data_IF_053174211778
#
_entry.id   IF_053174211778
#
_cell.length_a   1.000
_cell.length_b   1.000
_cell.length_c   1.000
_cell.angle_alpha   90.00
_cell.angle_beta   90.00
_cell.angle_gamma   90.00
#
_symmetry.space_group_name_H-M   'P 1'
#
loop_
_entity.id
_entity.type
_entity.pdbx_description
1 polymer ?
#
# COMPACT_ATOMS: atom_id res chain seq x y z
N UNK A 1 5.99 -92.88 -13.06
CA UNK A 1 6.54 -93.64 -13.73
C UNK A 1 7.88 -93.76 -13.29
N UNK A 2 8.72 -94.94 -12.72
CA UNK A 2 10.31 -95.27 -12.29
C UNK A 2 10.98 -94.08 -12.18
N UNK A 3 11.69 -93.31 -10.94
CA UNK A 3 12.06 -94.32 -10.06
C UNK A 3 13.81 -94.83 -10.93
N UNK A 4 14.99 -94.59 -9.97
CA UNK A 4 16.08 -94.76 -9.89
C UNK A 4 16.86 -94.34 -9.36
N UNK A 5 18.07 -93.90 -8.55
CA UNK A 5 18.44 -94.72 -7.36
C UNK A 5 19.74 -93.52 -7.37
N UNK A 6 19.94 -93.74 -6.07
CA UNK A 6 21.18 -93.19 -4.91
C UNK A 6 22.46 -94.37 -5.64
N UNK A 7 23.37 -93.29 -5.92
CA UNK A 7 25.06 -93.68 -5.15
C UNK A 7 25.90 -92.88 -4.49
N UNK A 8 26.14 -93.06 -3.46
CA UNK A 8 27.20 -92.68 -2.66
C UNK A 8 28.12 -92.54 -3.03
N UNK A 9 29.89 -92.14 -2.66
CA UNK A 9 30.60 -92.84 -2.48
C UNK A 9 31.50 -92.01 -1.39
N UNK A 10 31.69 -92.45 -0.45
CA UNK A 10 32.89 -92.85 1.00
C UNK A 10 34.40 -91.18 0.64
N UNK A 11 34.10 -91.15 1.90
CA UNK A 11 35.10 -90.27 2.56
C UNK A 11 36.28 -91.21 2.62
N UNK A 12 37.35 -90.29 1.69
CA UNK A 12 39.06 -89.92 2.08
C UNK A 12 39.41 -88.81 3.31
N UNK A 13 39.92 -89.58 4.57
CA UNK A 13 40.43 -88.85 5.49
C UNK A 13 41.87 -87.69 5.25
N UNK A 14 42.06 -86.53 5.71
CA UNK A 14 43.13 -86.24 5.62
C UNK A 14 43.98 -84.87 4.40
N UNK A 15 43.86 -83.94 4.64
CA UNK A 15 44.47 -83.10 3.94
C UNK A 15 44.45 -81.62 4.85
N UNK A 16 45.76 -81.65 5.72
CA UNK A 16 45.04 -80.22 6.64
C UNK A 16 45.54 -79.38 5.49
N UNK A 17 44.38 -78.39 5.45
CA UNK A 17 44.84 -77.07 4.62
C UNK A 17 45.09 -76.00 5.76
N UNK A 18 46.05 -75.56 5.80
CA UNK A 18 46.91 -74.47 6.69
C UNK A 18 46.36 -73.13 6.20
N UNK A 19 45.00 -72.87 6.61
CA UNK A 19 44.65 -71.38 6.18
C UNK A 19 45.69 -70.20 5.97
N UNK A 20 46.10 -69.08 4.89
CA UNK A 20 46.67 -68.06 4.96
C UNK A 20 46.19 -67.06 5.87
N UNK A 21 47.04 -67.00 7.30
CA UNK A 21 46.80 -65.69 7.74
C UNK A 21 46.49 -64.34 6.96
N UNK A 22 45.24 -64.14 6.95
CA UNK A 22 44.93 -62.34 6.48
C UNK A 22 45.82 -61.31 7.08
N UNK A 23 46.51 -60.60 6.44
CA UNK A 23 47.42 -59.31 6.84
C UNK A 23 46.16 -58.53 7.50
N UNK A 24 46.74 -58.46 8.99
CA UNK A 24 46.44 -57.43 9.56
C UNK A 24 46.12 -56.13 8.81
N UNK A 25 44.60 -55.85 8.25
CA UNK A 25 44.47 -54.20 7.81
C UNK A 25 44.75 -53.01 8.96
N UNK A 26 45.57 -52.47 8.56
CA UNK A 26 46.22 -51.06 9.31
C UNK A 26 45.23 -50.25 9.86
N UNK A 27 44.76 -50.42 11.38
CA UNK A 27 43.39 -49.76 11.45
C UNK A 27 43.37 -48.34 11.61
N UNK A 28 42.93 -47.51 11.06
CA UNK A 28 42.76 -46.36 10.45
C UNK A 28 42.79 -45.09 11.92
N UNK A 29 43.54 -44.95 12.05
CA UNK A 29 44.27 -43.53 12.75
C UNK A 29 43.79 -42.80 12.20
N UNK A 30 43.21 -42.60 10.88
CA UNK A 30 43.45 -41.12 9.79
C UNK A 30 42.51 -41.33 9.49
N UNK A 31 41.21 -41.72 10.31
CA UNK A 31 39.85 -41.01 10.28
C UNK A 31 39.34 -39.84 11.62
N UNK A 32 39.92 -39.71 12.54
CA UNK A 32 39.99 -38.60 13.68
C UNK A 32 40.73 -37.72 13.40
N UNK A 33 41.78 -37.31 12.72
CA UNK A 33 42.35 -36.15 12.06
C UNK A 33 41.75 -35.49 10.67
N UNK A 34 40.81 -36.53 10.13
CA UNK A 34 40.04 -35.71 9.18
C UNK A 34 38.57 -34.98 9.71
N UNK A 35 37.99 -36.31 10.62
CA UNK A 35 37.18 -35.55 11.20
C UNK A 35 37.54 -34.12 11.79
N UNK A 36 38.23 -33.65 12.96
CA UNK A 36 38.83 -32.59 13.31
C UNK A 36 39.28 -31.34 12.13
N UNK A 37 39.96 -31.71 11.18
CA UNK A 37 40.03 -30.83 9.85
C UNK A 37 38.34 -30.43 9.46
N UNK A 38 38.27 -31.81 9.27
CA UNK A 38 36.47 -31.24 8.71
C UNK A 38 35.57 -30.42 9.59
N UNK A 39 35.73 -30.21 10.70
CA UNK A 39 35.08 -29.42 11.97
C UNK A 39 35.68 -28.14 11.54
N UNK A 40 36.82 -27.61 11.72
CA UNK A 40 37.82 -26.79 11.94
C UNK A 40 37.42 -25.80 10.57
N UNK A 41 37.53 -26.26 9.75
CA UNK A 41 37.26 -25.90 8.12
C UNK A 41 35.36 -25.49 8.13
N UNK A 42 34.52 -26.22 8.49
CA UNK A 42 33.03 -26.10 9.06
C UNK A 42 32.97 -24.79 9.84
N UNK A 43 33.94 -24.77 10.93
CA UNK A 43 33.76 -23.95 12.08
C UNK A 43 34.33 -22.08 11.23
N UNK A 44 35.00 -22.47 10.59
CA UNK A 44 36.20 -21.28 9.99
C UNK A 44 35.18 -20.74 8.82
N UNK A 45 34.49 -21.65 7.74
CA UNK A 45 33.68 -21.15 7.72
C UNK A 45 32.43 -20.55 7.65
N UNK A 46 31.92 -20.86 9.24
CA UNK A 46 30.49 -20.61 9.70
C UNK A 46 31.11 -19.01 10.44
N UNK A 47 32.27 -18.94 10.65
CA UNK A 47 32.64 -17.99 11.12
C UNK A 47 33.16 -16.98 9.89
N UNK A 48 33.62 -17.13 9.34
CA UNK A 48 33.60 -15.86 7.87
C UNK A 48 32.05 -15.83 7.14
N UNK A 49 30.82 -16.57 7.23
CA UNK A 49 29.51 -16.03 6.64
C UNK A 49 29.05 -15.40 7.68
N UNK A 50 29.80 -15.75 9.11
CA UNK A 50 28.74 -14.81 10.47
C UNK A 50 29.61 -13.10 10.23
N UNK A 51 30.73 -13.42 9.84
CA UNK A 51 31.72 -11.95 9.59
C UNK A 51 31.34 -11.00 8.71
N UNK A 52 30.87 -12.09 7.59
CA UNK A 52 30.43 -11.05 6.03
C UNK A 52 28.61 -11.11 6.75
N UNK A 53 27.99 -11.76 7.42
CA UNK A 53 26.65 -11.15 7.62
C UNK A 53 26.48 -10.13 8.41
N UNK A 54 27.32 -10.01 9.38
CA UNK A 54 27.51 -8.70 10.71
C UNK A 54 28.07 -7.45 9.95
N UNK A 55 29.12 -7.75 9.04
CA UNK A 55 30.09 -7.23 8.80
C UNK A 55 29.56 -6.19 7.32
N UNK A 56 28.93 -6.46 6.28
CA UNK A 56 28.62 -6.11 5.30
C UNK A 56 27.47 -6.41 4.92
N UNK A 57 26.49 -5.77 3.88
CA UNK A 57 25.35 -6.24 3.58
C UNK A 57 25.31 -7.16 1.81
N UNK A 58 26.53 -7.86 2.21
CA UNK A 58 26.27 -8.57 0.81
C UNK A 58 25.41 -9.55 0.45
N UNK A 59 24.42 -10.25 1.85
CA UNK A 59 23.85 -11.29 1.73
C UNK A 59 22.07 -10.02 1.16
N UNK A 60 22.20 -8.78 2.06
CA UNK A 60 20.78 -8.24 1.78
C UNK A 60 21.02 -7.97 0.40
N UNK A 61 21.64 -7.49 -0.56
CA UNK A 61 22.04 -6.94 -1.47
C UNK A 61 21.64 -8.35 -2.38
N UNK A 62 22.30 -9.36 -2.42
CA UNK A 62 22.06 -10.69 -3.40
C UNK A 62 20.46 -10.94 -2.90
N UNK A 63 19.73 -10.88 -2.23
CA UNK A 63 18.48 -10.81 -2.01
C UNK A 63 17.66 -9.94 -2.93
N UNK A 64 17.92 -8.89 -2.85
CA UNK A 64 17.69 -7.22 -3.34
C UNK A 64 17.24 -7.81 -4.67
N UNK A 65 18.89 -8.00 -5.39
CA UNK A 65 19.02 -8.28 -6.49
C UNK A 65 17.89 -9.68 -7.47
N UNK A 66 18.25 -10.51 -6.32
CA UNK A 66 17.39 -11.53 -6.85
C UNK A 66 15.61 -11.81 -6.79
N UNK A 67 15.25 -10.53 -5.86
CA UNK A 67 14.17 -10.46 -5.91
C UNK A 67 13.93 -9.64 -7.26
N UNK A 68 14.44 -8.83 -7.17
CA UNK A 68 14.16 -7.53 -8.41
C UNK A 68 14.30 -8.37 -9.94
N UNK A 69 15.13 -9.38 -10.19
CA UNK A 69 15.21 -10.27 -11.05
C UNK A 69 14.06 -11.29 -10.81
N UNK A 70 13.92 -11.92 -10.05
CA UNK A 70 12.15 -12.51 -10.00
C UNK A 70 10.83 -11.69 -10.45
N UNK A 71 10.99 -10.62 -9.69
CA UNK A 71 10.17 -9.56 -10.10
C UNK A 71 9.48 -8.97 -11.31
N UNK A 72 11.12 -9.11 -12.17
CA UNK A 72 10.60 -8.50 -13.33
C UNK A 72 10.66 -9.61 -14.95
N UNK A 73 10.99 -10.80 -14.25
CA UNK A 73 11.04 -12.20 -14.52
C UNK A 73 9.44 -12.43 -15.02
N UNK A 74 8.36 -11.79 -14.41
CA UNK A 74 6.96 -12.23 -14.19
C UNK A 74 6.54 -11.91 -15.58
N UNK A 75 5.41 -12.92 -15.86
CA UNK A 75 4.99 -12.57 -17.21
C UNK A 75 3.24 -12.07 -16.89
N UNK A 76 3.11 -11.81 -15.87
CA UNK A 76 1.26 -11.75 -15.23
C UNK A 76 0.62 -10.35 -15.94
N UNK A 77 -0.48 -10.61 -16.17
CA UNK A 77 -1.14 -9.18 -16.92
C UNK A 77 -1.31 -8.22 -16.03
N UNK A 78 -1.61 -7.59 -15.80
CA UNK A 78 -2.70 -6.30 -14.60
C UNK A 78 -3.79 -6.34 -15.44
N UNK A 79 -4.63 -6.46 -13.65
CA UNK A 79 -5.76 -6.59 -13.84
C UNK A 79 -6.58 -5.50 -14.51
N UNK A 80 -7.37 -6.11 -16.04
CA UNK A 80 -8.65 -5.16 -16.14
C UNK A 80 -9.74 -3.97 -15.49
N UNK A 81 -9.79 -4.62 -14.74
CA UNK A 81 -10.52 -3.96 -13.18
C UNK A 81 -10.19 -2.64 -12.70
N UNK A 82 -8.59 -2.33 -13.11
CA UNK A 82 -7.88 -1.05 -12.62
C UNK A 82 -7.96 -0.34 -14.20
N UNK A 83 -8.05 0.93 -13.91
CA UNK A 83 -8.03 1.91 -14.82
C UNK A 83 -7.03 3.21 -13.95
N UNK A 84 -6.31 3.72 -15.46
CA UNK A 84 -5.38 4.78 -14.48
C UNK A 84 -5.58 5.84 -15.13
N UNK A 85 -5.89 7.19 -14.38
CA UNK A 85 -6.11 8.67 -14.71
C UNK A 85 -4.57 9.27 -14.48
N UNK A 86 -3.59 9.88 -15.36
CA UNK A 86 -2.74 10.51 -15.47
C UNK A 86 -3.16 11.68 -14.76
N UNK A 87 -2.10 12.71 -13.93
CA UNK A 87 -1.76 13.88 -13.98
C UNK A 87 -0.47 14.32 -14.58
N UNK A 88 -0.63 14.59 -16.12
CA UNK A 88 0.93 14.19 -16.67
C UNK A 88 1.04 15.91 -17.47
N UNK A 89 1.88 15.65 -18.47
CA UNK A 89 2.37 16.97 -18.84
C UNK A 89 1.32 17.51 -19.58
N UNK A 90 0.49 16.81 -20.67
CA UNK A 90 -0.33 16.95 -21.57
C UNK A 90 -2.11 17.54 -20.50
N UNK A 91 -1.87 17.20 -19.36
CA UNK A 91 -3.61 17.39 -18.83
C UNK A 91 -2.77 19.26 -18.16
N UNK A 92 -1.43 18.85 -17.76
CA UNK A 92 -0.96 20.09 -17.09
C UNK A 92 -1.49 21.56 -18.26
N UNK A 93 -0.88 21.26 -19.25
CA UNK A 93 -0.78 22.43 -21.11
C UNK A 93 -2.08 22.69 -20.79
N UNK A 94 -3.07 21.52 -20.57
CA UNK A 94 -4.44 21.98 -21.33
C UNK A 94 -5.28 22.10 -19.93
N UNK A 95 -5.41 22.10 -18.89
CA UNK A 95 -5.79 22.67 -17.54
C UNK A 95 -4.85 23.79 -17.08
N UNK A 96 -3.66 23.69 -16.93
CA UNK A 96 -3.09 25.08 -16.47
C UNK A 96 -2.02 24.95 -15.21
N UNK A 97 -1.44 24.99 -14.71
CA UNK A 97 -0.45 25.00 -13.55
C UNK A 97 -0.99 24.30 -12.77
N UNK A 98 -0.48 23.06 -12.15
CA UNK A 98 -0.78 22.20 -11.07
C UNK A 98 0.21 23.10 -9.86
N UNK A 99 -0.51 22.95 -8.53
CA UNK A 99 -1.85 22.13 -8.42
C UNK A 99 -3.38 22.75 -8.77
N UNK A 100 -3.93 21.71 -9.42
CA UNK A 100 -5.16 22.68 -9.87
C UNK A 100 -6.56 22.61 -8.80
N UNK A 101 -7.67 24.19 -8.98
CA UNK A 101 -8.56 24.11 -7.97
C UNK A 101 -9.28 23.19 -7.66
N UNK A 102 -9.99 22.62 -6.34
CA UNK A 102 -10.83 21.43 -6.27
C UNK A 102 -11.62 21.55 -7.21
N UNK A 103 -12.60 22.38 -7.87
CA UNK A 103 -13.82 22.12 -8.55
C UNK A 103 -13.01 21.70 -10.12
N UNK A 104 -11.92 21.23 -10.26
CA UNK A 104 -11.51 20.71 -11.35
C UNK A 104 -11.51 19.07 -11.13
N UNK A 105 -11.03 18.84 -9.83
CA UNK A 105 -11.18 17.92 -9.32
C UNK A 105 -12.61 17.19 -9.02
N UNK A 106 -13.34 17.93 -8.33
CA UNK A 106 -14.86 17.60 -8.16
C UNK A 106 -15.88 17.34 -9.40
N UNK A 107 -14.96 17.79 -10.62
CA UNK A 107 -16.03 17.48 -11.50
C UNK A 107 -15.52 16.25 -12.31
N UNK A 108 -14.07 16.00 -11.99
CA UNK A 108 -13.65 14.76 -13.07
C UNK A 108 -14.59 13.37 -11.99
N UNK A 109 -14.32 13.90 -10.30
CA UNK A 109 -15.03 12.62 -9.37
C UNK A 109 -16.46 12.56 -9.55
N UNK A 110 -17.53 14.07 -10.30
CA UNK A 110 -19.00 13.41 -10.85
C UNK A 110 -18.99 12.80 -12.14
N UNK A 111 -18.34 13.22 -12.95
CA UNK A 111 -17.94 12.55 -13.84
C UNK A 111 -17.71 10.56 -13.86
N UNK A 112 -16.92 10.69 -12.91
CA UNK A 112 -16.27 9.20 -12.88
C UNK A 112 -17.38 8.59 -12.41
N UNK A 113 -18.31 8.85 -11.38
CA UNK A 113 -19.50 8.42 -10.39
C UNK A 113 -20.06 8.12 -11.26
N UNK A 114 -20.79 9.43 -12.50
CA UNK A 114 -21.93 9.38 -13.59
C UNK A 114 -21.26 7.52 -14.28
N UNK A 115 -20.62 7.45 -14.41
CA UNK A 115 -19.75 6.43 -15.39
C UNK A 115 -20.01 5.11 -14.62
N UNK A 116 -20.39 5.35 -13.49
CA UNK A 116 -20.30 3.92 -12.95
C UNK A 116 -19.13 3.45 -12.20
N UNK A 117 -18.18 4.13 -11.99
CA UNK A 117 -16.72 3.74 -11.65
C UNK A 117 -16.97 3.61 -9.91
N UNK A 118 -16.35 1.98 -9.58
CA UNK A 118 -16.77 1.17 -8.58
C UNK A 118 -15.95 1.78 -7.42
N UNK A 119 -15.04 2.34 -7.10
CA UNK A 119 -14.40 2.99 -6.25
C UNK A 119 -13.52 3.84 -7.12
N UNK A 120 -12.58 5.13 -6.51
CA UNK A 120 -12.01 6.09 -7.19
C UNK A 120 -11.01 6.22 -6.06
N UNK A 121 -9.56 5.91 -6.69
CA UNK A 121 -8.66 6.24 -5.45
C UNK A 121 -7.93 7.61 -6.02
N UNK A 122 -8.05 8.49 -5.10
CA UNK A 122 -7.63 10.09 -5.80
C UNK A 122 -5.97 10.48 -4.75
N UNK A 123 -5.09 10.16 -5.61
CA UNK A 123 -3.59 10.07 -4.88
C UNK A 123 -3.63 11.88 -4.32
N UNK A 124 -3.74 12.91 -4.94
CA UNK A 124 -3.23 14.15 -4.76
C UNK A 124 -3.86 14.37 -3.24
N UNK A 125 -3.21 15.08 -2.61
CA UNK A 125 -2.71 15.39 -1.17
C UNK A 125 -3.90 17.01 -0.84
N UNK A 126 -5.12 16.63 -0.17
CA UNK A 126 -6.07 17.95 0.19
C UNK A 126 -5.74 18.20 1.53
N UNK A 127 -4.61 18.49 2.37
CA UNK A 127 -3.61 18.88 3.83
C UNK A 127 -4.36 20.20 3.83
N UNK A 128 -4.49 20.94 3.45
CA UNK A 128 -4.50 22.98 3.49
C UNK A 128 -5.61 23.19 2.25
N UNK A 129 -6.51 24.21 3.12
CA UNK A 129 -6.92 24.96 2.22
C UNK A 129 -7.22 25.62 0.97
N UNK A 130 -8.11 25.35 0.02
CA UNK A 130 -7.48 26.40 -1.02
C UNK A 130 -8.24 27.57 -0.55
N UNK A 131 -7.66 28.74 -0.63
CA UNK A 131 -8.20 29.82 -0.10
C UNK A 131 -7.91 30.42 -1.34
N UNK A 132 -9.56 30.83 -1.43
CA UNK A 132 -9.87 32.12 -2.79
C UNK A 132 -9.43 33.44 -2.22
N UNK A 133 -8.90 34.43 -2.58
CA UNK A 133 -8.05 35.49 -2.06
C UNK A 133 -9.53 36.65 -1.77
N UNK A 134 -10.84 36.53 -2.46
CA UNK A 134 -12.10 36.77 -2.33
C UNK A 134 -13.02 36.17 -1.18
N UNK A 135 -12.70 35.00 -1.07
CA UNK A 135 -13.53 34.12 0.16
C UNK A 135 -13.62 35.00 1.40
N UNK A 136 -12.18 35.46 1.83
CA UNK A 136 -11.98 35.83 3.36
C UNK A 136 -13.08 37.09 3.49
N UNK A 137 -12.68 38.02 2.95
CA UNK A 137 -13.24 39.51 2.64
C UNK A 137 -15.01 39.04 2.49
N UNK A 138 -15.43 38.21 1.71
CA UNK A 138 -16.60 37.29 1.60
C UNK A 138 -17.73 36.89 3.09
N UNK A 139 -16.93 36.32 3.50
CA UNK A 139 -16.79 35.77 4.88
C UNK A 139 -16.80 36.88 5.96
N UNK A 140 -15.92 37.53 5.97
CA UNK A 140 -15.97 38.97 6.84
C UNK A 140 -16.93 39.38 6.91
N UNK A 141 -17.37 40.27 5.49
CA UNK A 141 -18.63 41.15 4.96
C UNK A 141 -19.98 40.14 6.16
N UNK A 142 -20.08 39.26 5.39
CA UNK A 142 -21.02 38.28 6.21
C UNK A 142 -21.02 37.89 7.58
N UNK A 143 -20.25 37.96 8.24
CA UNK A 143 -19.91 37.84 9.50
C UNK A 143 -20.19 39.21 10.49
N UNK A 144 -19.83 40.74 9.83
CA UNK A 144 -20.05 41.83 9.84
C UNK A 144 -21.93 42.29 9.68
N UNK A 145 -22.42 41.36 8.68
CA UNK A 145 -23.63 41.88 8.85
C UNK A 145 -24.44 40.84 9.79
N UNK A 146 -24.35 39.77 9.80
CA UNK A 146 -25.01 38.68 11.08
C UNK A 146 -25.01 39.55 12.66
N UNK A 147 -23.38 39.82 12.67
CA UNK A 147 -23.41 40.58 13.75
C UNK A 147 -23.95 42.16 14.22
N UNK A 148 -24.54 42.59 13.21
CA UNK A 148 -25.43 43.87 13.17
C UNK A 148 -24.08 45.11 13.86
N UNK A 149 -22.76 45.03 13.03
CA UNK A 149 -21.95 45.83 13.26
C UNK A 149 -22.06 47.70 12.99
N UNK A 150 -21.48 48.20 13.63
CA UNK A 150 -22.01 49.67 13.09
C UNK A 150 -21.61 49.76 11.68
N UNK A 151 -22.60 50.78 11.69
CA UNK A 151 -22.62 51.56 10.32
C UNK A 151 -23.95 50.52 9.42
N UNK A 152 -24.12 49.40 9.68
CA UNK A 152 -25.37 48.63 9.17
C UNK A 152 -26.57 48.22 9.74
N UNK A 153 -26.75 49.14 10.88
CA UNK A 153 -27.91 49.28 11.92
C UNK A 153 -29.38 49.74 11.05
N UNK A 154 -29.35 50.82 10.02
CA UNK A 154 -30.44 50.66 8.78
C UNK A 154 -30.50 50.09 7.90
N UNK A 155 -29.81 49.23 7.52
CA UNK A 155 -30.29 47.85 7.00
C UNK A 155 -31.79 47.19 7.39
N UNK A 156 -32.80 47.57 7.25
CA UNK A 156 -34.49 46.71 7.36
C UNK A 156 -34.27 44.86 7.15
N UNK A 157 -34.74 44.47 7.86
CA UNK A 157 -34.85 43.01 7.92
C UNK A 157 -34.89 42.31 6.38
N UNK A 158 -35.27 42.96 5.57
CA UNK A 158 -35.46 42.15 4.06
C UNK A 158 -34.74 42.46 3.74
N UNK A 159 -33.98 43.39 3.56
CA UNK A 159 -32.81 43.86 2.54
C UNK A 159 -31.58 43.25 3.14
N UNK A 160 -31.10 43.20 4.81
CA UNK A 160 -30.54 41.98 5.29
C UNK A 160 -30.21 40.71 4.55
N UNK A 161 -31.61 40.08 4.83
CA UNK A 161 -31.65 38.46 4.49
C UNK A 161 -31.04 38.06 3.07
N UNK A 162 -32.00 39.32 1.92
CA UNK A 162 -31.47 39.63 0.56
C UNK A 162 -29.98 39.74 0.00
N UNK A 163 -29.00 40.34 1.21
CA UNK A 163 -27.39 40.62 1.37
C UNK A 163 -26.92 39.67 1.58
N UNK A 164 -27.37 38.62 2.90
CA UNK A 164 -27.33 37.53 3.11
C UNK A 164 -26.86 36.82 2.30
N UNK A 165 -28.35 36.22 1.50
CA UNK A 165 -28.22 35.41 0.41
C UNK A 165 -27.54 35.24 -0.94
N UNK A 166 -27.14 37.19 -0.98
CA UNK A 166 -26.12 36.87 -2.31
C UNK A 166 -25.28 36.94 -1.91
N UNK A 167 -24.35 36.71 -0.49
CA UNK A 167 -23.22 36.61 0.24
C UNK A 167 -22.86 34.99 -0.07
N UNK A 168 -23.85 34.37 0.41
CA UNK A 168 -23.72 33.17 0.52
C UNK A 168 -23.80 32.39 -0.72
N UNK A 169 -24.52 32.92 -1.84
CA UNK A 169 -24.45 32.24 -2.67
C UNK A 169 -23.12 32.84 -3.85
N UNK A 170 -23.05 33.24 -3.44
CA UNK A 170 -20.70 34.23 -3.74
C UNK A 170 -20.15 32.98 -3.56
N UNK A 171 -19.97 33.05 -1.96
CA UNK A 171 -19.28 32.41 -1.02
C UNK A 171 -19.27 30.89 -1.81
N UNK A 172 -20.53 30.05 -1.70
CA UNK A 172 -20.97 28.88 -2.43
C UNK A 172 -20.18 28.53 -4.07
N UNK A 173 -19.77 29.81 -4.87
CA UNK A 173 -19.03 29.62 -5.51
C UNK A 173 -18.24 29.81 -5.91
N UNK A 174 -17.47 30.24 -4.68
CA UNK A 174 -15.66 30.09 -4.28
C UNK A 174 -15.21 29.38 -3.26
N UNK A 175 -16.11 28.74 -2.79
CA UNK A 175 -15.68 27.55 -1.92
C UNK A 175 -15.57 26.39 -3.03
N UNK A 176 -14.17 26.39 -3.19
CA UNK A 176 -13.98 25.37 -4.30
C UNK A 176 -13.77 23.63 -2.98
N UNK A 177 -13.40 23.76 -1.71
CA UNK A 177 -13.19 22.81 -0.43
C UNK A 177 -14.69 22.12 -0.55
N UNK A 178 -15.29 23.02 -0.38
CA UNK A 178 -16.72 22.68 0.15
C UNK A 178 -17.33 21.81 -0.94
N UNK A 179 -17.41 22.60 -2.60
CA UNK A 179 -17.61 22.01 -3.95
C UNK A 179 -17.45 20.25 -4.17
N UNK A 180 -15.73 19.96 -3.68
CA UNK A 180 -15.27 19.21 -3.44
C UNK A 180 -15.74 18.13 -2.57
N UNK A 181 -15.99 18.51 -1.40
CA UNK A 181 -16.60 17.83 0.03
C UNK A 181 -18.30 17.38 -0.73
N UNK A 182 -18.80 18.31 -1.58
CA UNK A 182 -20.16 17.60 -1.99
C UNK A 182 -20.01 16.77 -2.47
N UNK A 183 -19.09 16.95 -4.10
CA UNK A 183 -18.76 15.87 -4.71
C UNK A 183 -17.91 14.21 -4.23
N UNK A 184 -17.61 14.39 -2.91
CA UNK A 184 -16.84 13.40 -2.79
C UNK A 184 -18.11 12.65 -1.37
N UNK A 185 -19.17 13.72 -1.42
CA UNK A 185 -20.06 12.86 -0.51
C UNK A 185 -20.98 12.41 -1.25
N UNK A 186 -21.98 12.69 -2.49
CA UNK A 186 -22.68 12.55 -3.49
C UNK A 186 -22.34 11.40 -4.11
N UNK A 187 -21.03 10.94 -4.19
CA UNK A 187 -20.13 9.18 -4.93
C UNK A 187 -20.50 9.00 -4.19
N UNK A 188 -20.13 8.92 -2.56
CA UNK A 188 -19.64 7.58 -1.59
C UNK A 188 -18.62 6.92 -1.87
N UNK A 189 -17.88 7.23 -3.05
CA UNK A 189 -16.56 6.12 -3.62
C UNK A 189 -15.19 6.56 -3.49
N UNK A 190 -15.10 7.73 -3.35
CA UNK A 190 -14.05 8.29 -3.32
C UNK A 190 -13.17 7.70 -1.54
N UNK A 191 -11.29 7.67 -2.26
CA UNK A 191 -10.67 7.01 -1.31
C UNK A 191 -9.92 8.26 -1.04
N UNK A 192 -9.19 9.01 0.01
CA UNK A 192 -8.21 9.84 -0.08
C UNK A 192 -6.77 9.76 0.69
N UNK A 193 -5.67 10.20 0.23
CA UNK A 193 -4.87 9.94 0.98
C UNK A 193 -4.46 10.44 2.30
N UNK A 194 -3.61 9.99 3.37
CA UNK A 194 -2.96 10.43 4.45
C UNK A 194 -1.30 10.51 4.31
N UNK A 195 -0.71 10.77 5.06
CA UNK A 195 0.55 10.78 5.06
C UNK A 195 0.93 10.43 6.69
N UNK A 196 2.41 9.60 6.83
CA UNK A 196 2.51 9.35 7.92
C UNK A 196 4.07 10.06 8.19
N UNK A 197 4.39 11.12 9.53
CA UNK A 197 5.91 10.90 9.78
C UNK A 197 5.99 9.50 9.97
N UNK A 198 7.27 8.22 9.46
CA UNK A 198 7.42 7.08 10.31
C UNK A 198 8.43 7.54 10.98
N UNK A 199 8.27 6.71 12.66
CA UNK A 199 9.06 6.97 13.49
C UNK A 199 8.45 6.10 15.12
N UNK A 200 9.28 6.10 16.23
CA UNK A 200 8.94 5.45 17.18
C UNK A 200 8.42 7.25 17.78
N UNK A 201 7.16 6.73 18.19
CA UNK A 201 6.36 8.11 19.03
C UNK A 201 7.55 8.24 20.77
N UNK A 202 7.46 9.42 20.96
CA UNK A 202 8.18 10.00 21.65
C UNK A 202 7.38 11.03 23.09
N UNK A 203 6.31 10.42 23.09
CA UNK A 203 5.06 10.76 24.19
C UNK A 203 3.90 10.73 23.11
N UNK A 204 2.60 11.71 23.15
CA UNK A 204 1.43 11.65 22.59
C UNK A 204 1.43 12.62 21.93
N UNK A 205 1.11 12.51 20.44
CA UNK A 205 1.01 13.15 19.31
C UNK A 205 0.38 14.66 19.99
N UNK A 206 1.16 15.75 18.73
CA UNK A 206 0.70 17.05 18.96
C UNK A 206 -1.01 17.21 18.75
N UNK A 207 -1.44 15.96 17.90
CA UNK A 207 -2.90 15.97 17.48
C UNK A 207 -2.93 14.64 17.43
N UNK A 208 -4.23 14.56 17.97
CA UNK A 208 -4.64 13.07 17.57
C UNK A 208 -5.28 12.77 16.58
N UNK A 209 -5.54 11.38 15.95
CA UNK A 209 -6.00 10.62 14.68
C UNK A 209 -7.51 11.65 14.48
N UNK A 210 -7.64 12.28 13.65
CA UNK A 210 -9.29 12.79 13.03
C UNK A 210 -10.07 10.91 13.42
N UNK A 211 -11.41 11.81 13.33
CA UNK A 211 -12.21 10.99 13.49
C UNK A 211 -13.05 10.08 12.29
N UNK A 212 -12.99 11.09 11.34
CA UNK A 212 -12.88 10.55 10.12
C UNK A 212 -12.05 9.40 9.58
N UNK A 213 -10.42 9.46 10.44
CA UNK A 213 -9.57 8.16 9.72
C UNK A 213 -9.81 7.21 10.76
N UNK A 214 -10.13 7.54 12.30
CA UNK A 214 -10.12 6.41 12.97
C UNK A 214 -11.28 5.58 12.51
N UNK A 215 -12.24 5.96 12.36
CA UNK A 215 -13.23 4.90 11.84
C UNK A 215 -12.92 4.00 10.85
N UNK A 216 -11.81 4.22 10.15
CA UNK A 216 -11.11 2.96 8.76
C UNK A 216 -10.20 2.32 9.36
N UNK A 217 -9.52 2.79 10.83
CA UNK A 217 -8.19 2.24 11.23
C UNK A 217 -9.28 0.73 12.09
N UNK A 218 -8.11 -0.71 11.89
CA UNK A 218 -7.96 -1.55 12.29
C UNK A 218 -8.10 -1.82 13.66
N UNK A 219 -8.45 -2.42 14.45
CA UNK A 219 -8.59 -2.97 15.67
C UNK A 219 -7.77 -3.95 15.96
N UNK A 220 -6.89 -4.10 17.72
CA UNK A 220 -6.31 -4.75 18.07
C UNK A 220 -4.86 -5.03 17.50
N UNK A 221 -4.40 -3.73 16.10
CA UNK A 221 -3.41 -4.37 15.65
C UNK A 221 -2.13 -4.24 16.55
N UNK A 222 -1.86 -3.39 17.72
CA UNK A 222 -0.58 -3.43 18.74
C UNK A 222 -0.13 -4.22 19.00
N UNK A 223 1.13 -4.77 18.82
CA UNK A 223 2.16 -4.04 18.26
C UNK A 223 2.51 -4.09 16.61
N UNK A 224 1.43 -4.38 15.60
CA UNK A 224 1.60 -5.06 14.30
C UNK A 224 1.59 -3.43 13.65
N UNK A 225 2.59 -3.51 12.50
CA UNK A 225 2.31 -2.03 11.79
C UNK A 225 3.12 -1.23 11.88
N UNK A 226 4.17 -0.20 11.01
CA UNK A 226 4.89 0.49 11.29
C UNK A 226 4.29 1.71 12.03
N UNK A 227 5.48 2.30 13.32
CA UNK A 227 5.24 3.19 13.97
C UNK A 227 5.29 4.42 13.40
N UNK A 228 4.52 5.30 13.58
CA UNK A 228 4.25 7.38 13.40
C UNK A 228 4.48 7.96 14.36
N UNK A 229 5.11 9.14 14.16
CA UNK A 229 5.26 10.04 14.75
C UNK A 229 4.32 11.60 14.90
N UNK A 230 3.99 11.54 14.10
CA UNK A 230 3.14 12.62 13.39
C UNK A 230 1.94 11.93 12.16
N UNK A 231 0.88 12.76 11.75
CA UNK A 231 0.04 12.25 10.16
C UNK A 231 -0.21 13.47 9.75
N UNK A 232 -0.56 13.71 8.84
CA UNK A 232 -0.82 14.40 7.80
C UNK A 232 -2.52 13.80 6.95
N UNK A 233 -3.17 14.71 7.56
CA UNK A 233 -4.71 13.86 7.21
C UNK A 233 -5.32 15.06 6.09
N UNK A 234 -6.27 14.72 5.29
CA UNK A 234 -7.18 15.52 4.31
C UNK A 234 -7.86 16.64 5.47
N UNK A 235 -8.27 17.82 5.09
CA UNK A 235 -8.98 18.29 5.24
C UNK A 235 -10.21 18.35 6.34
N UNK A 236 -10.91 18.62 7.19
CA UNK A 236 -11.86 17.91 7.82
C UNK A 236 -13.17 17.77 7.16
N UNK A 237 -13.86 18.58 6.20
CA UNK A 237 -14.35 18.38 5.11
C UNK A 237 -14.26 17.45 4.44
N UNK A 238 -13.04 17.28 4.08
CA UNK A 238 -12.72 16.43 2.87
C UNK A 238 -12.62 14.91 3.29
N UNK A 239 -12.48 15.12 4.36
CA UNK A 239 -12.24 13.56 5.03
C UNK A 239 -13.30 13.21 5.30
N UNK A 240 -14.38 13.76 6.13
CA UNK A 240 -15.68 13.25 6.65
C UNK A 240 -16.59 13.08 5.22
N UNK A 241 -16.05 13.54 4.13
CA UNK A 241 -17.05 13.50 2.41
C UNK A 241 -16.66 12.34 1.89
N UNK A 242 -15.71 11.93 2.43
CA UNK A 242 -14.68 10.76 1.33
C UNK A 242 -15.51 9.67 2.48
N UNK A 243 -15.58 8.19 1.20
CA UNK A 243 -15.62 7.05 1.53
C UNK A 243 -14.93 6.37 2.42
N UNK A 244 -13.00 6.64 2.50
CA UNK A 244 -12.23 5.99 3.51
C UNK A 244 -10.92 7.32 3.08
N UNK A 245 -10.43 6.78 4.36
CA UNK A 245 -9.18 7.37 4.07
C UNK A 245 -7.50 6.05 4.30
N UNK A 246 -6.83 6.11 3.57
CA UNK A 246 -5.78 5.23 3.60
C UNK A 246 -4.74 5.84 3.49
N UNK A 247 -3.61 5.54 4.33
CA UNK A 247 -2.07 6.05 4.02
C UNK A 247 -1.50 5.68 2.59
N UNK A 248 -0.45 6.54 2.41
CA UNK A 248 -0.24 6.84 0.76
C UNK A 248 1.49 6.49 1.58
N UNK A 249 2.15 6.29 2.67
CA UNK A 249 4.05 6.16 3.29
C UNK A 249 3.90 4.70 2.17
N UNK A 250 5.47 4.94 1.78
CA UNK A 250 6.36 4.22 0.87
C UNK A 250 7.61 3.74 2.02
N UNK A 251 7.91 2.78 1.66
CA UNK A 251 8.74 2.30 2.23
C UNK A 251 9.90 2.01 1.80
N UNK A 252 10.88 2.59 1.70
CA UNK A 252 12.68 2.70 0.93
C UNK A 252 13.11 1.53 1.47
N UNK A 253 14.25 0.87 0.76
CA UNK A 253 15.44 -0.03 1.39
C UNK A 253 16.17 0.68 1.41
N UNK A 254 17.45 0.47 1.91
CA UNK A 254 18.88 1.09 2.41
C UNK A 254 19.04 1.64 0.46
N UNK A 255 19.03 0.79 -0.34
CA UNK A 255 19.11 1.63 -2.18
C UNK A 255 18.43 2.57 -2.14
N UNK A 256 17.22 2.91 -1.49
CA UNK A 256 16.54 3.90 -2.28
C UNK A 256 15.65 3.14 -2.65
N UNK A 257 15.34 1.97 -3.51
CA UNK A 257 14.33 1.39 -4.19
C UNK A 257 13.03 0.90 -3.10
N UNK A 258 11.62 1.15 -3.40
CA UNK A 258 10.32 0.44 -3.01
C UNK A 258 10.11 -1.05 -3.41
N UNK A 259 10.63 -1.86 -2.47
CA UNK A 259 10.34 -3.48 -2.69
C UNK A 259 9.06 -4.31 -1.84
N UNK A 260 8.77 -2.68 -0.72
CA UNK A 260 7.88 -3.56 0.48
C UNK A 260 6.95 -2.11 0.47
N UNK A 261 5.43 -2.61 0.61
CA UNK A 261 4.56 -1.87 1.21
C UNK A 261 4.21 -2.18 2.46
N UNK A 262 3.73 -0.84 3.15
CA UNK A 262 3.28 -0.78 4.43
C UNK A 262 2.05 -1.03 4.43
N UNK A 263 1.13 -1.88 4.90
CA UNK A 263 -0.05 -2.07 5.00
C UNK A 263 -0.76 -1.44 5.99
N UNK A 264 0.18 -1.51 7.36
CA UNK A 264 -0.16 -0.88 8.57
C UNK A 264 0.34 0.36 8.97
N UNK A 265 0.10 1.45 9.63
CA UNK A 265 0.78 2.67 10.15
C UNK A 265 -0.15 2.90 11.26
N UNK A 266 1.00 2.50 12.30
CA UNK A 266 0.40 2.76 14.02
C UNK A 266 0.60 4.06 13.82
N UNK A 267 -0.47 4.82 14.72
CA UNK A 267 -0.53 6.43 15.53
C UNK A 267 -1.91 6.43 15.96
N UNK A 268 -1.04 7.28 17.22
CA UNK A 268 -2.01 7.31 18.55
C UNK A 268 -3.13 6.49 19.01
N UNK A 269 -2.86 5.16 18.87
CA UNK A 269 -3.21 3.98 19.25
C UNK A 269 -4.00 3.19 18.43
N UNK A 270 -3.79 3.93 17.16
CA UNK A 270 -4.91 3.30 16.04
C UNK A 270 -3.46 2.43 14.84
N UNK A 271 -4.21 1.32 14.16
CA UNK A 271 -3.81 1.38 12.85
C UNK A 271 -4.16 1.77 12.21
N UNK A 272 -3.94 2.37 11.20
CA UNK A 272 -4.46 2.90 9.86
C UNK A 272 -4.10 2.06 8.73
N UNK A 273 -4.75 1.34 7.77
CA UNK A 273 -4.58 0.67 6.60
C UNK A 273 -4.01 1.52 5.64
N UNK A 274 -3.47 1.06 4.89
CA UNK A 274 -2.82 1.76 3.05
C UNK A 274 -3.82 1.90 2.54
N UNK A 275 -3.76 2.66 1.84
CA UNK A 275 -4.79 3.49 0.49
C UNK A 275 -4.65 1.97 -0.22
N UNK A 276 -3.78 1.22 -0.70
CA UNK A 276 -3.80 0.00 -1.46
C UNK A 276 -5.05 -0.85 -0.71
N UNK A 277 -4.24 -1.34 0.70
CA UNK A 277 -5.59 -1.97 1.78
C UNK A 277 -6.89 -1.57 1.58
N UNK A 278 -7.30 0.06 1.64
CA UNK A 278 -8.50 0.20 1.86
C UNK A 278 -9.04 0.24 0.53
N UNK A 279 -8.63 0.39 -0.86
CA UNK A 279 -9.30 0.15 -2.27
C UNK A 279 -9.64 -1.30 -2.31
N UNK A 280 -8.67 -2.08 -2.05
CA UNK A 280 -9.23 -3.48 -2.19
C UNK A 280 -10.57 -4.13 -1.20
N UNK A 281 -10.17 -3.47 0.26
CA UNK A 281 -11.69 -3.51 1.01
C UNK A 281 -12.88 -3.25 0.59
N UNK A 282 -12.70 -2.15 -0.16
CA UNK A 282 -13.87 -1.21 -0.79
C UNK A 282 -14.70 -1.87 -1.98
N UNK A 283 -13.70 -1.44 -2.32
CA UNK A 283 -13.50 -2.58 -3.77
C UNK A 283 -14.52 -4.40 -3.77
N UNK A 284 -14.36 -4.93 -2.41
CA UNK A 284 -15.03 -6.11 -2.43
C UNK A 284 -16.45 -6.06 -1.59
N UNK A 285 -17.05 -4.90 -1.08
CA UNK A 285 -17.65 -4.45 -0.39
C UNK A 285 -17.33 -4.48 1.61
N UNK A 286 -16.02 -4.37 1.72
CA UNK A 286 -15.75 -4.45 2.84
C UNK A 286 -15.04 -3.43 3.65
N UNK A 287 -14.89 -3.35 4.80
CA UNK A 287 -14.56 -2.36 5.54
C UNK A 287 -13.25 -2.99 6.22
N UNK A 288 -12.44 -1.81 7.29
CA UNK A 288 -11.43 -2.27 7.97
C UNK A 288 -11.88 -3.06 9.27
N UNK A 289 -12.87 -3.42 9.47
CA UNK A 289 -13.42 -4.47 10.56
C UNK A 289 -13.64 -5.63 9.94
N UNK A 290 -13.27 -5.86 8.12
CA UNK A 290 -13.14 -6.96 8.08
C UNK A 290 -11.40 -7.54 7.73
N UNK A 291 -10.39 -6.58 8.21
CA UNK A 291 -9.39 -6.62 8.43
C UNK A 291 -8.74 -7.40 9.11
N UNK A 292 -8.52 -8.73 8.97
CA UNK A 292 -8.15 -9.76 10.49
C UNK A 292 -6.15 -9.36 10.34
N UNK A 293 -5.89 -9.61 11.36
CA UNK A 293 -4.27 -10.00 11.92
C UNK A 293 -4.15 -11.41 12.17
N UNK A 294 -3.53 -11.85 11.50
CA UNK A 294 -3.00 -13.17 11.62
C UNK A 294 -1.51 -13.43 12.20
N UNK A 295 -0.86 -13.01 13.07
CA UNK A 295 0.28 -13.07 13.45
C UNK A 295 1.12 -14.49 12.80
N UNK A 296 2.23 -14.04 12.83
CA UNK A 296 3.28 -15.27 12.10
C UNK A 296 2.84 -15.09 10.58
N UNK A 297 1.88 -14.83 10.28
CA UNK A 297 1.22 -15.46 8.35
C UNK A 297 0.71 -14.02 7.64
N UNK A 298 0.48 -12.67 8.40
CA UNK A 298 0.27 -11.63 7.77
C UNK A 298 -0.80 -11.37 8.70
N UNK A 299 -1.89 -10.80 7.00
CA UNK A 299 -3.18 -9.87 7.14
C UNK A 299 -4.28 -10.92 6.65
N UNK A 300 -5.27 -11.02 6.92
CA UNK A 300 -6.69 -11.10 6.37
C UNK A 300 -7.34 -10.08 5.73
N UNK A 301 -7.87 -10.04 4.35
CA UNK A 301 -8.96 -9.42 4.16
C UNK A 301 -10.01 -9.91 3.78
N UNK A 302 -11.39 -10.09 4.58
CA UNK A 302 -12.31 -11.36 4.15
C UNK A 302 -11.79 -12.83 4.26
N UNK A 303 -12.08 -13.27 3.11
CA UNK A 303 -11.06 -14.54 3.08
C UNK A 303 -10.06 -14.75 2.46
N UNK A 304 -9.17 -14.04 1.95
CA UNK A 304 -7.98 -13.55 1.29
C UNK A 304 -7.04 -13.61 1.94
N UNK A 305 -5.78 -14.45 2.33
CA UNK A 305 -4.84 -14.49 3.54
C UNK A 305 -3.84 -13.32 2.47
N UNK A 306 -3.29 -12.11 2.64
CA UNK A 306 -2.04 -11.55 2.46
C UNK A 306 -1.16 -11.39 3.15
N UNK A 307 0.51 -12.33 2.63
CA UNK A 307 0.92 -12.68 3.48
C UNK A 307 1.95 -11.12 3.42
N UNK A 308 2.73 -11.05 4.81
CA UNK A 308 3.16 -10.07 5.36
C UNK A 308 4.00 -10.50 6.40
N UNK A 309 5.53 -9.44 6.48
CA UNK A 309 6.80 -9.28 7.70
C UNK A 309 5.95 -8.90 9.20
N UNK A 310 6.52 -9.10 9.84
CA UNK A 310 6.25 -8.64 11.43
C UNK A 310 5.80 -7.16 11.43
N UNK A 311 5.77 -6.37 10.39
CA UNK A 311 6.13 -5.12 10.47
C UNK A 311 4.49 -4.37 9.59
N UNK A 312 3.92 -5.46 9.10
CA UNK A 312 2.60 -5.65 8.04
C UNK A 312 3.26 -5.30 6.86
N UNK A 313 4.23 -5.33 6.75
CA UNK A 313 4.94 -4.72 5.38
C UNK A 313 4.96 -6.27 4.11
N UNK A 314 4.00 -5.45 3.12
CA UNK A 314 4.30 -6.76 1.82
C UNK A 314 5.24 -6.71 0.61
N UNK A 315 5.52 -7.68 -0.09
CA UNK A 315 6.00 -7.32 -1.16
C UNK A 315 5.06 -7.54 -2.13
N UNK A 316 4.91 -6.11 -2.84
CA UNK A 316 4.45 -5.82 -4.05
C UNK A 316 4.74 -6.46 -5.13
N UNK A 317 3.86 -7.19 -6.10
CA UNK A 317 4.14 -7.96 -7.14
C UNK A 317 4.31 -6.75 -8.48
N UNK A 318 5.12 -6.38 -8.98
CA UNK A 318 5.15 -5.60 -10.46
C UNK A 318 4.87 -6.32 -11.17
N UNK A 319 4.50 -5.50 -12.16
CA UNK A 319 3.75 -6.21 -13.46
C UNK A 319 5.30 -5.21 -14.50
N UNK A 320 5.64 -5.92 -15.46
CA UNK A 320 6.51 -5.17 -17.16
C UNK A 320 5.79 -4.99 -17.70
N UNK A 321 6.10 -3.74 -18.53
CA UNK A 321 5.66 -2.68 -19.67
C UNK A 321 5.72 -3.70 -20.70
N UNK A 322 4.38 -3.91 -21.87
CA UNK A 322 4.76 -4.64 -23.02
C UNK A 322 4.55 -3.63 -24.32
N UNK A 323 5.54 -3.82 -24.98
CA UNK A 323 5.16 -3.21 -26.57
C UNK A 323 5.99 -1.70 -26.03
N UNK A 324 6.15 -1.59 -25.41
CA UNK A 324 6.09 0.05 -25.26
C UNK A 324 5.50 0.58 -24.16
N UNK A 325 4.01 0.07 -23.71
CA UNK A 325 2.97 0.42 -23.00
C UNK A 325 3.12 0.14 -21.36
N UNK A 326 2.68 0.98 -21.02
CA UNK A 326 2.59 1.21 -19.29
C UNK A 326 1.94 -0.61 -19.28
N UNK A 327 1.82 -1.35 -18.12
CA UNK A 327 0.79 -2.20 -17.76
C UNK A 327 -0.11 -2.42 -17.55
N UNK A 328 -0.50 -0.42 -17.03
CA UNK A 328 -2.07 -0.88 -16.70
C UNK A 328 -2.38 0.46 -17.76
N UNK A 329 -3.93 0.47 -18.43
CA UNK A 329 -4.18 1.21 -19.53
C UNK A 329 -4.16 2.65 -18.77
N UNK A 330 -3.55 3.72 -18.77
CA UNK A 330 -3.46 5.30 -18.50
C UNK A 330 -4.30 6.01 -19.43
N UNK A 331 -5.35 6.82 -19.29
CA UNK A 331 -5.99 7.90 -19.77
C UNK A 331 -5.49 9.40 -19.15
N UNK A 332 -5.39 10.14 -20.12
CA UNK A 332 -4.84 12.11 -19.30
C UNK A 332 -5.98 12.41 -19.10
N UNK A 333 -5.88 12.73 -17.67
CA UNK A 333 -6.92 13.70 -16.72
C UNK A 333 -8.01 14.73 -17.64
N UNK A 334 -7.30 15.22 -18.25
CA UNK A 334 -7.80 16.49 -19.24
C UNK A 334 -9.09 15.76 -19.89
N UNK A 335 -8.46 14.28 -20.48
CA UNK A 335 -9.25 13.96 -21.45
C UNK A 335 -10.57 13.38 -21.32
N UNK A 336 -10.47 12.87 -20.12
CA UNK A 336 -11.55 12.42 -19.15
C UNK A 336 -12.31 13.33 -18.51
N UNK A 337 -11.87 14.61 -18.32
CA UNK A 337 -12.57 15.82 -17.94
C UNK A 337 -13.56 16.52 -18.56
N UNK A 338 -12.79 16.22 -19.99
CA UNK A 338 -13.03 16.76 -21.78
C UNK A 338 -14.61 16.02 -21.87
N UNK A 339 -14.73 14.17 -21.55
CA UNK A 339 -15.62 13.66 -21.86
C UNK A 339 -14.86 12.99 -23.16
N UNK A 340 -13.54 13.16 -23.55
CA UNK A 340 -13.01 12.52 -25.02
C UNK A 340 -12.79 10.52 -24.66
N UNK A 341 -12.68 10.64 -23.42
CA UNK A 341 -12.75 9.04 -22.86
C UNK A 341 -14.23 8.24 -22.65
N UNK A 342 -14.58 7.46 -23.12
CA UNK A 342 -15.85 6.94 -23.39
C UNK A 342 -16.26 6.21 -21.76
N UNK A 343 -17.63 6.22 -21.07
CA UNK A 343 -17.78 6.48 -19.72
C UNK A 343 -17.72 4.91 -19.11
N UNK A 344 -18.10 3.88 -20.25
CA UNK A 344 -18.42 2.44 -19.71
C UNK A 344 -16.89 2.16 -19.99
N UNK A 345 -15.53 2.74 -20.21
CA UNK A 345 -14.39 2.53 -19.44
C UNK A 345 -14.22 2.17 -18.18
N UNK A 346 -14.54 3.38 -17.56
CA UNK A 346 -14.64 3.02 -16.09
C UNK A 346 -15.77 2.54 -15.13
N UNK A 347 -16.91 1.96 -15.79
CA UNK A 347 -17.49 1.13 -15.48
C UNK A 347 -17.39 -0.58 -14.55
N UNK A 348 -17.98 0.01 -13.49
CA UNK A 348 -17.63 -1.23 -12.40
C UNK A 348 -16.10 -1.51 -11.96
N UNK A 349 -15.06 -0.71 -12.52
CA UNK A 349 -14.12 -0.41 -12.18
C UNK A 349 -13.42 0.30 -10.80
N UNK A 350 -11.92 -0.13 -10.10
CA UNK A 350 -10.95 0.57 -9.74
C UNK A 350 -10.74 1.94 -10.44
N UNK A 351 -10.76 2.94 -10.11
CA UNK A 351 -9.98 4.04 -11.27
C UNK A 351 -9.03 4.82 -10.16
N UNK A 352 -7.54 4.71 -10.37
CA UNK A 352 -6.96 5.70 -9.80
C UNK A 352 -6.26 6.68 -10.44
N UNK A 353 -6.45 8.12 -9.58
CA UNK A 353 -6.14 9.30 -9.98
C UNK A 353 -4.79 9.78 -9.58
N UNK A 354 -3.65 10.13 -10.21
CA UNK A 354 -1.90 10.44 -9.76
C UNK A 354 -1.35 10.83 -10.97
N UNK A 355 -0.15 10.88 -10.46
CA UNK A 355 0.98 11.44 -11.17
C UNK A 355 1.85 10.38 -11.35
#
# INVERSE_FOLDING_TARGET
MMDAARVSPRAVPGVFQLSPSRPAEPRQRRSRWRGRADALTALAVLLVVGLLHAGTDVFGSLERRFYDQASTASDRRASDRIAVIAIDDASIAAIGRWPWPRDVHADLVDRLSAAGAKTIAHTAFFFEPQTDGALVPLRELRGQIEGNAAGLEDLGPASRQRLLGFLGEAEARLDADARLADSLQRSGRVILPSVFELGEPRGRPDAPLPGFARRHAVEGADPFGLPAMRSLQPLPALGNAAAAVGHLNQWLDDDGAVRREPLLVRFDGHAVPSMALTIAAHSLNLSAADIGLRPGSGLSLGPALIPTDEVARVLPQFYADRDGTGAFTTDAFHDVLAGRVPPDKFRDKIVIIGA
#
